data_IF_632645946745
#
_entry.id   IF_632645946745
#
_cell.length_a   1.000
_cell.length_b   1.000
_cell.length_c   1.000
_cell.angle_alpha   90.00
_cell.angle_beta   90.00
_cell.angle_gamma   90.00
#
_symmetry.space_group_name_H-M   'P 1'
#
loop_
_entity.id
_entity.type
_entity.pdbx_description
1 polymer ?
#
# COMPACT_ATOMS: atom_id res chain seq x y z
N UNK A 1 15.14 -13.25 77.70
CA UNK A 1 16.38 -12.51 77.92
C UNK A 1 16.31 -11.65 76.56
N UNK A 2 16.03 -10.39 77.15
CA UNK A 2 16.23 -9.27 75.65
C UNK A 2 17.53 -8.69 74.86
N UNK A 3 18.15 -9.04 73.80
CA UNK A 3 19.29 -8.28 73.31
C UNK A 3 18.56 -7.37 72.82
N UNK A 4 18.74 -6.31 72.77
CA UNK A 4 18.98 -5.03 71.93
C UNK A 4 19.43 -5.03 70.86
N UNK A 5 19.68 -5.18 69.37
CA UNK A 5 20.45 -4.12 68.65
C UNK A 5 20.59 -3.01 68.11
N UNK A 6 21.30 -1.92 68.57
CA UNK A 6 20.79 -0.61 68.12
C UNK A 6 21.50 -0.76 66.42
N UNK A 7 20.96 -0.06 65.50
CA UNK A 7 20.97 0.22 64.79
C UNK A 7 21.08 1.37 63.68
N UNK A 8 22.65 1.88 63.57
CA UNK A 8 22.96 3.10 62.97
C UNK A 8 22.34 3.16 61.94
N UNK A 9 22.05 4.07 61.95
CA UNK A 9 21.08 5.03 60.60
C UNK A 9 22.47 6.03 59.65
N UNK A 10 22.96 5.32 58.94
CA UNK A 10 24.12 5.64 57.92
C UNK A 10 23.59 6.36 56.88
N UNK A 11 23.05 7.97 56.90
CA UNK A 11 22.57 8.88 56.37
C UNK A 11 23.64 8.55 54.92
N UNK A 12 23.28 8.14 53.93
CA UNK A 12 23.88 8.45 52.57
C UNK A 12 23.63 9.19 51.87
N UNK A 13 23.57 10.28 51.71
CA UNK A 13 23.27 11.56 50.81
C UNK A 13 23.73 11.33 49.32
N UNK A 14 23.33 10.60 48.44
CA UNK A 14 23.01 9.90 47.57
C UNK A 14 23.24 11.85 46.53
N UNK A 15 23.93 12.58 46.09
CA UNK A 15 23.50 13.81 45.48
C UNK A 15 23.48 13.34 44.07
N UNK A 16 21.73 12.93 43.53
CA UNK A 16 21.44 12.97 42.12
C UNK A 16 21.90 14.59 41.31
N UNK A 17 23.19 13.89 40.88
CA UNK A 17 23.21 14.70 39.38
C UNK A 17 22.56 14.52 38.70
N UNK A 18 21.36 15.34 38.05
CA UNK A 18 20.75 15.41 37.08
C UNK A 18 21.61 15.85 36.09
N UNK A 19 22.13 14.73 35.33
CA UNK A 19 22.56 14.45 33.93
C UNK A 19 21.38 14.82 32.96
N UNK A 20 21.21 15.86 32.59
CA UNK A 20 20.67 16.48 31.40
C UNK A 20 21.41 16.02 30.23
N UNK A 21 21.07 15.13 29.92
CA UNK A 21 21.42 14.32 28.86
C UNK A 21 20.72 14.83 27.79
N UNK A 22 20.99 15.71 27.09
CA UNK A 22 20.66 16.37 25.97
C UNK A 22 21.38 15.86 24.62
N UNK A 23 20.70 14.67 24.45
CA UNK A 23 20.58 13.66 23.06
C UNK A 23 20.09 14.64 22.08
N UNK A 24 20.64 14.78 20.68
CA UNK A 24 20.00 15.71 19.70
C UNK A 24 18.56 14.94 19.96
N UNK A 25 17.64 15.88 20.52
CA UNK A 25 16.37 15.26 20.25
C UNK A 25 15.92 15.68 18.84
N UNK A 26 16.17 14.32 18.12
CA UNK A 26 15.51 14.37 16.66
C UNK A 26 14.25 15.08 16.38
N UNK A 27 14.40 15.92 16.45
CA UNK A 27 13.25 17.24 16.49
C UNK A 27 12.87 16.49 14.76
N UNK A 28 11.64 15.40 14.54
CA UNK A 28 10.79 15.02 13.47
C UNK A 28 10.21 16.03 12.94
N UNK A 29 10.55 17.59 12.85
CA UNK A 29 10.12 18.82 12.61
C UNK A 29 10.28 18.33 10.67
N UNK A 30 9.52 18.43 10.38
CA UNK A 30 9.20 17.82 8.83
C UNK A 30 10.02 19.02 8.48
N UNK A 31 10.82 20.09 8.18
CA UNK A 31 11.48 20.58 7.31
C UNK A 31 12.45 20.11 6.56
N UNK A 32 11.30 20.07 5.31
CA UNK A 32 12.51 20.08 4.13
C UNK A 32 14.08 20.76 4.19
N UNK A 33 15.42 19.97 3.97
CA UNK A 33 16.36 20.27 4.21
C UNK A 33 16.31 21.48 2.63
N UNK A 34 17.31 22.72 2.82
CA UNK A 34 17.50 23.33 2.36
C UNK A 34 17.88 23.11 0.57
N UNK A 35 18.72 21.77 0.76
CA UNK A 35 19.10 21.17 -0.80
C UNK A 35 18.17 19.83 -1.24
N UNK A 36 17.03 19.90 -0.25
CA UNK A 36 16.15 18.45 -1.22
C UNK A 36 15.43 18.72 -2.22
N UNK A 37 15.56 20.06 -2.85
CA UNK A 37 14.98 20.66 -4.56
C UNK A 37 16.40 20.65 -5.29
N UNK A 38 16.18 20.97 -6.46
CA UNK A 38 15.29 20.65 -7.09
C UNK A 38 15.20 18.48 -7.18
N UNK A 39 14.28 18.30 -7.75
CA UNK A 39 13.59 16.61 -7.83
C UNK A 39 13.69 16.52 -9.05
N UNK A 40 14.54 15.41 -9.82
CA UNK A 40 14.12 15.47 -11.59
C UNK A 40 13.00 14.14 -10.68
N UNK A 41 11.63 13.29 -11.71
CA UNK A 41 10.99 12.48 -11.88
C UNK A 41 10.99 12.10 -13.19
N UNK A 42 11.27 10.95 -13.57
CA UNK A 42 11.39 10.98 -15.40
C UNK A 42 11.88 12.32 -16.27
N UNK A 43 10.96 13.16 -17.07
CA UNK A 43 11.13 14.05 -17.65
C UNK A 43 10.99 15.47 -16.95
N UNK A 44 10.22 15.35 -15.49
CA UNK A 44 9.52 16.85 -14.85
C UNK A 44 10.75 16.67 -13.54
N UNK A 45 11.32 18.06 -13.77
CA UNK A 45 12.06 18.56 -12.66
C UNK A 45 11.10 19.45 -12.13
N UNK A 46 10.89 19.18 -10.38
CA UNK A 46 10.10 19.99 -9.53
C UNK A 46 11.37 20.86 -8.73
N UNK A 47 11.02 22.20 -8.81
CA UNK A 47 12.25 23.24 -8.50
C UNK A 47 12.74 23.47 -6.92
N UNK A 48 11.06 22.87 -6.43
CA UNK A 48 10.78 23.78 -4.85
C UNK A 48 9.88 22.92 -4.25
N UNK A 49 9.19 22.59 -2.73
CA UNK A 49 8.79 22.00 -2.24
C UNK A 49 7.26 22.23 -2.39
N UNK A 50 6.60 21.36 -3.20
CA UNK A 50 4.84 22.16 -3.78
C UNK A 50 4.09 22.63 -2.65
N UNK A 51 3.63 23.51 -2.96
CA UNK A 51 2.45 23.92 -2.25
C UNK A 51 0.80 23.44 -2.13
N UNK A 52 1.24 22.90 -3.28
CA UNK A 52 -0.07 21.28 -2.99
C UNK A 52 -0.03 20.49 -4.01
N UNK A 53 -0.68 19.56 -3.98
CA UNK A 53 -1.25 18.45 -5.31
C UNK A 53 -2.40 18.12 -5.17
N UNK A 54 -2.53 17.45 -6.66
CA UNK A 54 -3.86 16.58 -6.83
C UNK A 54 -3.28 15.27 -7.36
N UNK A 55 -4.11 14.60 -7.00
CA UNK A 55 -4.15 13.09 -7.51
C UNK A 55 -5.03 12.67 -8.16
N UNK A 56 -4.70 11.82 -9.45
CA UNK A 56 -5.79 11.40 -10.49
C UNK A 56 -5.43 9.75 -10.38
N UNK A 57 -4.92 9.19 -9.08
CA UNK A 57 -4.92 7.69 -9.37
C UNK A 57 -5.08 7.01 -7.58
N UNK A 58 -6.47 6.36 -7.48
CA UNK A 58 -6.28 5.64 -6.10
C UNK A 58 -5.36 5.18 -5.73
N UNK A 59 -4.59 4.61 -6.63
CA UNK A 59 -3.15 3.98 -5.90
C UNK A 59 -2.06 4.54 -5.17
N UNK A 60 -1.69 5.80 -6.38
CA UNK A 60 -0.95 7.03 -5.72
C UNK A 60 -1.51 7.56 -4.49
N UNK A 61 -2.98 8.05 -4.23
CA UNK A 61 -3.15 8.31 -3.07
C UNK A 61 -3.02 7.80 -2.19
N UNK A 62 -3.45 6.15 -2.31
CA UNK A 62 -3.06 5.20 -0.64
C UNK A 62 -1.38 5.36 -0.50
N UNK A 63 -0.62 5.48 -1.68
CA UNK A 63 0.81 5.93 -1.37
C UNK A 63 1.24 7.01 -0.75
N UNK A 64 0.73 8.33 -1.13
CA UNK A 64 0.45 9.62 -0.09
C UNK A 64 0.06 9.29 1.29
N UNK A 65 -0.92 8.50 1.93
CA UNK A 65 -1.31 8.60 2.69
C UNK A 65 -0.37 7.99 3.79
N UNK A 66 0.18 6.47 2.58
CA UNK A 66 0.98 5.58 3.80
C UNK A 66 2.08 6.60 3.96
N UNK A 67 2.68 7.53 3.28
CA UNK A 67 3.79 8.20 3.91
C UNK A 67 3.26 9.29 4.38
N UNK A 68 1.87 9.42 5.20
CA UNK A 68 1.47 10.57 5.80
C UNK A 68 1.80 12.17 5.28
N UNK A 69 1.22 12.10 3.96
CA UNK A 69 1.95 13.21 3.49
C UNK A 69 0.42 13.70 2.86
N UNK A 70 -0.75 13.32 3.29
CA UNK A 70 -1.93 13.55 2.58
C UNK A 70 -2.47 15.56 3.07
N UNK A 71 -2.00 16.17 3.91
CA UNK A 71 -1.77 17.62 4.43
C UNK A 71 -1.91 18.37 2.95
N UNK A 72 -1.04 17.66 1.93
CA UNK A 72 -0.14 18.27 0.49
C UNK A 72 -1.54 18.28 -0.27
N UNK A 73 -2.24 17.19 -0.05
CA UNK A 73 -3.36 16.90 -1.03
C UNK A 73 -4.22 18.18 -1.31
N UNK A 74 -4.87 18.70 -2.34
CA UNK A 74 -5.38 19.95 -2.55
C UNK A 74 -7.14 19.27 -3.04
N UNK A 75 -6.82 18.16 -3.95
CA UNK A 75 -7.86 17.94 -4.71
C UNK A 75 -7.80 16.07 -5.03
N UNK A 76 -8.36 15.36 -5.25
CA UNK A 76 -8.57 13.77 -5.97
C UNK A 76 -9.43 13.37 -6.75
N UNK A 77 -9.18 12.54 -7.38
CA UNK A 77 -10.19 11.88 -8.45
C UNK A 77 -11.25 11.35 -8.00
N UNK A 78 -12.53 11.40 -8.57
CA UNK A 78 -13.67 10.52 -7.72
C UNK A 78 -13.45 9.11 -7.72
N UNK A 79 -12.69 8.28 -8.25
CA UNK A 79 -12.51 7.29 -8.08
C UNK A 79 -11.65 6.38 -6.39
N UNK A 80 -11.16 7.42 -6.11
CA UNK A 80 -10.24 7.54 -4.72
C UNK A 80 -10.95 6.86 -4.14
N UNK A 81 -10.95 5.88 -3.43
CA UNK A 81 -12.03 5.31 -2.26
C UNK A 81 -11.57 5.63 -1.03
N UNK A 82 -10.52 6.28 -0.60
CA UNK A 82 -10.02 6.49 0.88
C UNK A 82 -10.71 7.26 1.64
N UNK A 83 -11.45 7.08 2.94
CA UNK A 83 -12.15 8.05 3.27
C UNK A 83 -11.49 9.16 4.01
N UNK A 84 -10.13 9.12 4.55
CA UNK A 84 -9.37 10.32 4.82
C UNK A 84 -9.62 11.60 3.70
N UNK A 85 -10.05 10.82 2.27
CA UNK A 85 -9.64 11.95 1.74
C UNK A 85 -11.41 12.20 1.15
N UNK A 86 -12.40 11.94 1.54
CA UNK A 86 -13.54 12.83 1.40
C UNK A 86 -13.69 13.68 1.44
N UNK A 87 -13.45 14.61 2.57
CA UNK A 87 -13.08 15.96 2.12
C UNK A 87 -12.85 16.60 0.96
N UNK A 88 -11.84 16.28 0.16
CA UNK A 88 -11.03 16.99 -1.01
C UNK A 88 -12.43 17.11 -1.93
N UNK A 89 -12.19 17.87 -2.68
CA UNK A 89 -12.70 18.02 -3.83
C UNK A 89 -12.12 16.96 -4.67
N UNK A 90 -13.53 16.92 -5.97
CA UNK A 90 -13.28 15.94 -7.21
C UNK A 90 -12.56 16.70 -8.37
N UNK A 91 -11.90 15.56 -9.22
CA UNK A 91 -11.17 16.64 -10.02
C UNK A 91 -11.07 15.62 -10.93
N UNK A 92 -10.78 16.35 -12.35
CA UNK A 92 -10.35 15.24 -13.52
C UNK A 92 -9.00 15.76 -14.10
N UNK A 93 -8.47 15.04 -15.28
CA UNK A 93 -7.36 15.40 -16.00
C UNK A 93 -7.43 16.96 -16.59
N UNK A 94 -8.84 16.93 -17.24
CA UNK A 94 -9.24 18.32 -17.76
C UNK A 94 -9.80 19.78 -17.15
N UNK A 95 -9.45 19.46 -15.51
CA UNK A 95 -9.88 20.38 -14.34
C UNK A 95 -8.61 21.52 -13.95
N UNK A 96 -7.50 21.06 -15.47
CA UNK A 96 -6.16 22.25 -14.49
C UNK A 96 -6.17 23.41 -14.10
N UNK A 97 -7.81 24.22 -14.31
CA UNK A 97 -7.49 25.46 -13.96
C UNK A 97 -8.11 25.32 -12.14
N UNK A 98 -9.39 24.10 -12.41
CA UNK A 98 -9.83 24.17 -10.82
C UNK A 98 -8.78 23.83 -10.05
N UNK A 99 -8.18 23.07 -10.45
CA UNK A 99 -7.00 22.31 -9.89
C UNK A 99 -5.82 23.30 -9.08
N UNK A 100 -5.24 24.28 -10.21
CA UNK A 100 -4.79 25.34 -9.89
C UNK A 100 -5.76 26.54 -8.84
N UNK A 101 -7.04 26.61 -8.85
CA UNK A 101 -7.46 27.51 -7.81
C UNK A 101 -7.58 26.56 -6.45
N UNK A 102 -7.48 25.45 -6.46
CA UNK A 102 -7.40 24.61 -4.95
C UNK A 102 -6.07 25.07 -4.11
N UNK A 103 -5.11 25.38 -4.92
CA UNK A 103 -3.70 25.57 -4.19
C UNK A 103 -3.36 24.23 -5.15
N UNK A 104 -3.24 23.33 -5.75
CA UNK A 104 -2.23 22.59 -6.31
C UNK A 104 -1.20 23.22 -7.30
N UNK A 105 -0.17 22.75 -7.48
CA UNK A 105 1.14 23.01 -8.57
C UNK A 105 1.84 22.09 -9.11
N UNK A 106 1.19 20.91 -8.02
CA UNK A 106 2.04 19.14 -8.74
C UNK A 106 0.43 18.50 -8.82
N UNK A 107 0.56 17.63 -9.93
CA UNK A 107 -0.59 16.41 -10.56
C UNK A 107 0.15 15.65 -10.43
N UNK A 108 -0.43 13.86 -9.58
CA UNK A 108 0.36 12.63 -9.67
C UNK A 108 -0.64 12.07 -10.40
N UNK A 109 -0.33 11.22 -11.02
CA UNK A 109 -1.14 10.38 -12.56
C UNK A 109 -0.17 8.73 -12.58
N UNK A 110 -1.11 8.14 -12.86
CA UNK A 110 -0.52 6.33 -13.35
C UNK A 110 -0.70 6.37 -14.96
N UNK A 111 -1.77 7.03 -15.12
CA UNK A 111 -1.83 6.98 -16.80
C UNK A 111 -1.60 8.24 -17.62
N UNK A 112 -0.77 8.09 -18.42
CA UNK A 112 -0.14 9.46 -19.79
C UNK A 112 -1.63 9.93 -19.95
N UNK A 113 -0.94 11.10 -19.76
CA UNK A 113 -1.77 12.27 -20.27
C UNK A 113 -2.01 12.93 -21.64
N UNK A 114 -2.76 13.21 -22.29
CA UNK A 114 -3.29 13.55 -23.45
C UNK A 114 -1.93 14.92 -23.71
N UNK A 115 -1.79 15.25 -24.73
CA UNK A 115 -0.89 16.32 -25.39
C UNK A 115 -1.61 17.65 -24.83
N UNK A 116 -3.15 17.61 -24.96
CA UNK A 116 -4.19 19.03 -24.65
C UNK A 116 -4.21 18.97 -23.12
N UNK A 117 -3.76 18.05 -22.66
CA UNK A 117 -4.92 18.11 -20.93
C UNK A 117 -3.14 18.18 -20.27
N UNK A 118 -1.55 17.81 -20.81
CA UNK A 118 -0.59 18.62 -20.36
C UNK A 118 -0.26 19.64 -20.74
N UNK A 119 -0.73 20.26 -22.32
CA UNK A 119 -0.08 21.77 -21.91
C UNK A 119 -1.40 22.49 -21.20
N UNK A 120 -2.67 22.25 -21.04
CA UNK A 120 -3.96 23.12 -20.19
C UNK A 120 -2.45 23.37 -19.28
N UNK A 121 -2.55 22.02 -18.00
CA UNK A 121 -1.54 21.75 -17.06
C UNK A 121 -0.46 22.74 -17.12
N UNK A 122 0.21 22.89 -17.99
CA UNK A 122 1.67 23.96 -18.31
C UNK A 122 1.42 25.29 -18.13
N UNK A 123 0.21 25.78 -18.83
CA UNK A 123 -0.27 27.00 -18.82
C UNK A 123 -0.57 27.52 -17.52
N UNK A 124 -1.14 26.68 -16.65
CA UNK A 124 -1.68 27.13 -14.92
C UNK A 124 -0.51 26.68 -14.16
N UNK A 125 1.05 26.44 -14.84
CA UNK A 125 2.26 26.27 -14.20
C UNK A 125 2.02 25.24 -12.82
N UNK A 126 1.48 24.17 -13.28
CA UNK A 126 1.23 22.62 -12.94
C UNK A 126 2.03 21.49 -13.53
N UNK A 127 3.37 21.13 -12.47
CA UNK A 127 3.93 20.00 -12.64
C UNK A 127 2.91 18.82 -12.87
N UNK A 128 2.91 17.77 -13.96
CA UNK A 128 2.65 16.63 -14.01
C UNK A 128 3.82 16.04 -14.28
N UNK A 129 3.08 14.67 -12.92
CA UNK A 129 4.26 13.31 -12.45
C UNK A 129 3.47 12.51 -12.59
N UNK A 130 3.85 11.33 -13.81
CA UNK A 130 2.98 10.13 -14.39
C UNK A 130 3.94 8.91 -13.18
N UNK A 131 3.57 8.23 -12.39
CA UNK A 131 4.65 7.15 -12.18
C UNK A 131 3.51 5.65 -12.15
N UNK A 132 3.98 4.58 -12.37
CA UNK A 132 3.52 3.37 -13.04
C UNK A 132 3.16 3.24 -11.59
N UNK A 133 2.21 2.03 -11.73
CA UNK A 133 1.96 1.02 -10.72
C UNK A 133 3.47 -0.06 -10.41
N UNK A 134 3.42 -0.49 -9.03
CA UNK A 134 4.67 -1.56 -8.91
C UNK A 134 3.80 -3.07 -9.22
N UNK A 135 5.17 -3.19 -10.19
CA UNK A 135 4.82 -4.86 -10.46
C UNK A 135 5.98 -5.90 -9.33
N UNK A 136 6.99 -5.67 -8.63
CA UNK A 136 7.34 -5.94 -7.61
C UNK A 136 7.92 -4.95 -6.57
N UNK A 137 8.55 -5.55 -5.63
CA UNK A 137 9.07 -4.93 -4.32
C UNK A 137 9.79 -4.05 -4.75
N UNK A 138 11.16 -4.25 -5.87
CA UNK A 138 11.83 -2.94 -6.04
C UNK A 138 10.59 -1.89 -6.57
N UNK A 139 9.91 -2.15 -7.67
CA UNK A 139 9.29 -0.99 -7.68
C UNK A 139 8.34 -0.22 -7.47
N UNK A 140 8.27 -1.15 -5.82
CA UNK A 140 7.27 -0.08 -5.06
C UNK A 140 8.52 0.92 -4.18
N UNK A 141 9.58 -0.08 -4.22
CA UNK A 141 10.60 1.22 -3.11
C UNK A 141 10.67 2.56 -4.27
N UNK A 142 10.62 2.24 -5.49
CA UNK A 142 10.42 3.17 -6.66
C UNK A 142 8.94 4.17 -6.99
N UNK A 143 8.17 3.66 -6.33
CA UNK A 143 7.04 4.45 -6.41
C UNK A 143 7.01 5.09 -5.32
N UNK A 144 6.90 4.88 -4.25
CA UNK A 144 7.18 5.57 -2.64
C UNK A 144 8.59 6.48 -2.85
N UNK A 145 9.22 6.00 -3.55
CA UNK A 145 10.55 7.09 -3.16
C UNK A 145 10.59 8.38 -4.11
N UNK A 146 10.21 8.10 -5.11
CA UNK A 146 9.23 8.72 -6.58
C UNK A 146 8.21 9.89 -5.61
N UNK A 147 7.06 9.29 -5.05
CA UNK A 147 6.35 10.54 -4.20
C UNK A 147 6.64 10.90 -3.46
N UNK A 148 7.52 10.13 -2.47
CA UNK A 148 7.78 11.25 -1.09
C UNK A 148 8.86 12.07 -1.70
N UNK A 149 9.57 11.94 -2.83
CA UNK A 149 10.94 12.80 -3.68
C UNK A 149 10.25 13.94 -4.05
N UNK A 150 9.06 14.20 -5.20
CA UNK A 150 8.48 14.97 -5.27
C UNK A 150 7.50 16.02 -4.12
N UNK A 151 6.96 15.08 -3.18
CA UNK A 151 6.39 15.69 -2.17
C UNK A 151 7.68 16.76 -1.28
N UNK A 152 9.08 15.79 -0.62
CA UNK A 152 9.64 16.17 0.28
C UNK A 152 10.90 16.31 0.18
N UNK A 153 11.32 16.55 -1.14
CA UNK A 153 12.61 16.47 -2.05
C UNK A 153 13.56 14.92 -2.11
N UNK A 154 14.62 15.62 -2.42
CA UNK A 154 15.94 14.15 -2.92
C UNK A 154 16.03 13.20 -1.79
N UNK A 155 16.30 13.73 -0.47
CA UNK A 155 16.52 12.98 0.76
C UNK A 155 15.65 13.10 1.64
N UNK A 156 14.52 13.91 2.34
CA UNK A 156 13.95 13.68 3.11
C UNK A 156 12.43 12.73 2.65
N UNK A 157 12.03 12.77 1.35
CA UNK A 157 11.23 12.28 1.03
C UNK A 157 11.52 10.95 0.24
N UNK A 158 12.53 10.72 -0.26
CA UNK A 158 13.08 9.18 -0.91
C UNK A 158 13.25 9.13 0.38
N UNK A 159 14.32 9.00 1.57
CA UNK A 159 14.60 8.41 2.89
C UNK A 159 13.55 7.75 3.27
N UNK A 160 12.01 8.66 3.32
CA UNK A 160 10.84 7.88 4.06
C UNK A 160 10.02 7.17 2.82
N UNK A 161 9.92 7.69 2.00
CA UNK A 161 9.46 6.34 0.34
C UNK A 161 10.46 5.06 0.57
N UNK A 162 11.57 5.03 0.94
CA UNK A 162 11.75 3.42 0.85
C UNK A 162 11.73 3.21 2.31
N UNK A 163 12.01 3.58 3.47
CA UNK A 163 11.69 2.96 4.51
C UNK A 163 10.25 2.38 4.74
N UNK A 164 9.00 3.73 4.18
CA UNK A 164 7.45 2.99 4.46
C UNK A 164 7.28 1.68 3.70
N UNK A 165 8.02 1.86 2.65
CA UNK A 165 7.67 0.24 1.21
C UNK A 165 8.17 -0.92 2.14
N UNK A 166 9.82 -0.37 2.50
CA UNK A 166 10.36 -1.46 3.02
C UNK A 166 9.52 -2.40 4.37
N UNK A 167 9.25 -1.34 5.35
CA UNK A 167 8.36 -1.55 6.28
C UNK A 167 7.21 -2.15 6.03
N UNK A 168 6.67 -1.99 4.89
CA UNK A 168 4.56 -2.56 4.53
C UNK A 168 5.93 -3.90 4.37
N UNK A 169 7.09 -4.41 3.45
CA UNK A 169 6.98 -5.83 3.20
C UNK A 169 7.68 -6.70 4.34
N UNK A 170 8.52 -5.76 5.31
CA UNK A 170 9.33 -6.60 6.46
C UNK A 170 7.66 -7.22 7.17
N UNK A 171 6.45 -6.12 7.51
CA UNK A 171 5.28 -6.98 7.47
C UNK A 171 4.77 -7.93 6.98
N UNK A 172 4.36 -8.35 5.56
CA UNK A 172 4.14 -8.89 4.98
C UNK A 172 4.82 -10.62 5.44
N UNK A 173 6.25 -10.20 5.28
CA UNK A 173 7.06 -11.19 5.65
C UNK A 173 7.55 -11.58 6.62
N UNK A 174 6.88 -11.30 8.00
CA UNK A 174 6.55 -11.48 9.32
C UNK A 174 5.36 -12.56 9.54
N UNK A 175 4.06 -12.17 8.68
CA UNK A 175 3.08 -12.81 8.56
C UNK A 175 2.89 -14.40 7.80
N UNK A 176 4.04 -13.83 6.52
CA UNK A 176 4.09 -15.71 6.49
C UNK A 176 5.09 -16.48 6.90
N UNK A 177 5.83 -15.61 7.72
CA UNK A 177 6.22 -16.47 8.80
C UNK A 177 5.82 -17.74 9.58
N UNK A 178 4.58 -16.70 10.16
CA UNK A 178 3.72 -17.80 11.18
C UNK A 178 3.05 -18.56 10.34
N UNK A 179 2.76 -18.64 8.71
CA UNK A 179 2.03 -19.65 7.82
C UNK A 179 2.60 -21.15 8.24
N UNK A 180 1.57 -21.88 8.86
CA UNK A 180 2.19 -23.10 8.83
C UNK A 180 2.79 -23.82 7.44
N UNK A 181 3.90 -23.92 7.55
CA UNK A 181 4.87 -25.02 6.80
C UNK A 181 4.26 -26.59 6.40
N UNK A 182 3.69 -26.92 5.08
CA UNK A 182 2.89 -28.02 5.23
C UNK A 182 3.64 -28.57 3.49
N UNK A 183 3.92 -29.75 3.88
CA UNK A 183 4.45 -30.76 2.64
C UNK A 183 2.93 -30.61 1.15
N UNK A 184 1.90 -30.20 1.63
CA UNK A 184 0.87 -29.78 0.74
C UNK A 184 0.45 -28.53 0.64
N UNK A 185 1.17 -28.12 0.01
CA UNK A 185 0.92 -26.32 0.14
C UNK A 185 -0.42 -26.06 -0.27
N UNK A 186 -1.32 -24.95 -0.11
CA UNK A 186 -2.89 -24.48 0.08
C UNK A 186 -2.55 -23.74 -1.63
N UNK A 187 -3.45 -24.00 -2.17
CA UNK A 187 -3.78 -23.72 -3.69
C UNK A 187 -4.74 -22.67 -3.91
N UNK A 188 -4.71 -21.18 -3.81
CA UNK A 188 -5.57 -20.38 -3.82
C UNK A 188 -5.19 -19.57 -5.39
N UNK A 189 -6.05 -18.98 -5.91
CA UNK A 189 -6.41 -17.84 -6.96
C UNK A 189 -7.51 -16.50 -6.25
N UNK A 190 -7.29 -15.48 -6.96
CA UNK A 190 -7.66 -14.16 -6.55
C UNK A 190 -8.16 -14.09 -7.86
N UNK A 191 -9.68 -13.74 -7.83
CA UNK A 191 -10.49 -13.33 -9.38
C UNK A 191 -11.25 -12.31 -9.17
N UNK A 192 -10.79 -11.60 -10.03
CA UNK A 192 -10.87 -10.10 -10.09
C UNK A 192 -12.47 -9.75 -10.94
N UNK A 193 -12.60 -10.92 -11.77
CA UNK A 193 -14.01 -10.90 -12.30
C UNK A 193 -14.50 -12.19 -12.88
N UNK A 194 -15.72 -12.43 -13.22
CA UNK A 194 -16.00 -13.73 -13.80
C UNK A 194 -15.61 -14.32 -15.41
N UNK A 195 -14.95 -13.11 -16.00
CA UNK A 195 -14.71 -12.78 -17.38
C UNK A 195 -13.12 -13.84 -17.86
N UNK A 196 -12.08 -13.46 -16.11
CA UNK A 196 -10.93 -14.45 -16.72
C UNK A 196 -9.72 -13.46 -16.21
N UNK A 197 -9.95 -12.40 -15.51
CA UNK A 197 -9.69 -11.00 -14.72
C UNK A 197 -8.92 -11.83 -13.64
N UNK A 198 -7.40 -12.45 -13.39
CA UNK A 198 -6.98 -13.31 -11.99
C UNK A 198 -5.66 -12.56 -11.83
N UNK A 199 -5.28 -12.50 -10.59
CA UNK A 199 -3.97 -12.09 -9.64
C UNK A 199 -3.01 -13.34 -10.59
N UNK A 200 -2.12 -12.70 -11.43
CA UNK A 200 -1.18 -13.71 -12.29
C UNK A 200 0.31 -13.63 -11.72
N UNK A 201 0.86 -14.69 -11.93
CA UNK A 201 2.09 -14.54 -11.29
C UNK A 201 3.73 -13.53 -11.42
N UNK A 202 3.27 -12.73 -12.53
CA UNK A 202 4.06 -11.62 -13.09
C UNK A 202 3.13 -9.97 -12.26
N UNK A 203 2.24 -10.31 -11.39
CA UNK A 203 1.86 -9.21 -10.70
C UNK A 203 1.95 -9.22 -9.58
N UNK A 204 1.64 -7.87 -8.83
CA UNK A 204 2.15 -7.53 -7.54
C UNK A 204 0.91 -8.16 -6.27
N UNK A 205 0.04 -8.39 -6.95
CA UNK A 205 -1.62 -8.72 -6.45
C UNK A 205 -0.95 -10.58 -6.88
N UNK A 206 -0.40 -10.82 -7.54
CA UNK A 206 -0.26 -12.64 -7.60
C UNK A 206 1.19 -13.09 -6.79
N UNK A 207 1.84 -12.03 -6.38
CA UNK A 207 2.80 -12.24 -5.05
C UNK A 207 2.45 -12.13 -3.59
N UNK A 208 1.55 -11.03 -3.64
CA UNK A 208 0.93 -11.04 -2.80
C UNK A 208 0.27 -12.51 -1.86
N UNK A 209 -0.33 -13.24 -2.52
CA UNK A 209 -0.85 -14.39 -2.44
C UNK A 209 0.74 -15.25 -2.07
N UNK A 210 1.90 -15.33 -2.71
CA UNK A 210 2.82 -16.12 -2.31
C UNK A 210 3.42 -15.99 -0.91
N UNK A 211 3.50 -14.33 -0.95
CA UNK A 211 3.89 -13.51 0.27
C UNK A 211 2.76 -14.15 1.59
N UNK A 212 1.35 -14.70 1.41
CA UNK A 212 0.43 -14.74 2.42
C UNK A 212 1.23 -16.31 2.83
N UNK A 213 2.24 -17.19 2.35
CA UNK A 213 2.47 -18.44 2.55
C UNK A 213 1.45 -18.85 1.33
N UNK A 214 0.60 -18.97 0.53
CA UNK A 214 0.19 -19.85 -0.21
C UNK A 214 0.38 -19.86 -1.61
N UNK A 215 0.32 -21.26 -2.41
CA UNK A 215 0.54 -21.04 -3.76
C UNK A 215 -0.60 -20.22 -4.40
N UNK A 216 -0.06 -19.85 -5.40
CA UNK A 216 -0.82 -18.80 -6.87
C UNK A 216 -1.14 -20.04 -8.03
N UNK A 217 -2.42 -20.17 -7.57
CA UNK A 217 -2.85 -21.67 -8.27
C UNK A 217 -2.87 -21.42 -10.46
N UNK A 218 -2.46 -20.02 -10.65
CA UNK A 218 -2.21 -19.24 -11.86
C UNK A 218 -1.08 -18.44 -11.73
N UNK A 219 -0.19 -18.71 -11.32
CA UNK A 219 1.02 -18.21 -11.04
C UNK A 219 2.07 -18.30 -12.42
N UNK A 220 1.69 -19.30 -13.55
CA UNK A 220 2.48 -18.86 -14.66
C UNK A 220 1.34 -18.62 -16.12
N UNK A 221 0.89 -17.78 -15.67
CA UNK A 221 -0.48 -17.19 -15.88
C UNK A 221 0.17 -15.72 -16.21
N UNK A 222 0.31 -14.75 -16.97
CA UNK A 222 0.62 -13.44 -17.37
C UNK A 222 -0.95 -12.19 -17.68
N UNK A 223 -0.31 -10.92 -17.34
CA UNK A 223 -1.34 -9.74 -17.85
C UNK A 223 -2.48 -10.04 -17.46
N UNK A 224 -3.00 -10.49 -16.06
CA UNK A 224 -3.84 -10.84 -15.09
C UNK A 224 -4.93 -11.53 -15.84
N UNK A 225 -4.39 -12.21 -16.82
CA UNK A 225 -5.11 -13.08 -17.97
C UNK A 225 -5.35 -14.69 -18.03
N UNK A 226 -6.57 -14.93 -17.47
CA UNK A 226 -6.52 -16.24 -17.58
C UNK A 226 -8.10 -17.52 -17.94
N UNK A 227 -7.73 -18.65 -18.54
CA UNK A 227 -9.10 -18.98 -19.61
C UNK A 227 -9.91 -19.77 -18.37
N UNK A 228 -10.78 -20.24 -18.62
CA UNK A 228 -11.99 -20.82 -17.44
C UNK A 228 -11.44 -22.70 -17.54
N UNK A 229 -10.90 -22.79 -18.78
CA UNK A 229 -9.83 -24.18 -18.81
C UNK A 229 -8.89 -24.68 -17.80
N UNK A 230 -7.62 -23.46 -17.96
CA UNK A 230 -6.61 -23.15 -17.06
C UNK A 230 -6.87 -23.46 -15.60
N UNK A 231 -7.84 -22.36 -15.35
CA UNK A 231 -8.74 -21.92 -13.65
C UNK A 231 -9.18 -24.12 -12.99
N UNK A 232 -10.22 -24.27 -14.34
CA UNK A 232 -10.62 -25.71 -14.00
C UNK A 232 -9.52 -26.76 -13.67
N UNK A 233 -8.46 -26.72 -14.41
CA UNK A 233 -7.05 -27.71 -14.04
C UNK A 233 -6.40 -27.16 -13.25
N UNK A 234 -6.36 -25.97 -12.70
CA UNK A 234 -5.51 -25.69 -11.50
C UNK A 234 -5.70 -26.14 -10.34
N UNK A 235 -7.90 -25.85 -10.62
CA UNK A 235 -8.63 -26.13 -9.53
C UNK A 235 -8.58 -25.87 -8.12
N UNK A 236 -7.89 -24.66 -7.60
CA UNK A 236 -7.85 -24.32 -6.54
C UNK A 236 -8.52 -24.52 -5.11
N UNK A 237 -7.96 -24.47 -4.38
CA UNK A 237 -8.57 -25.07 -2.81
C UNK A 237 -9.75 -23.98 -2.75
N UNK A 238 -8.76 -22.52 -2.89
CA UNK A 238 -9.70 -21.43 -2.09
C UNK A 238 -9.56 -20.43 -3.46
N UNK A 239 -10.87 -19.60 -3.48
CA UNK A 239 -11.28 -18.56 -4.11
C UNK A 239 -11.28 -17.04 -3.14
N UNK A 240 -10.20 -15.93 -3.86
CA UNK A 240 -10.34 -14.86 -3.50
C UNK A 240 -11.28 -14.14 -4.24
N UNK A 241 -11.91 -12.85 -3.95
CA UNK A 241 -13.14 -12.27 -4.91
C UNK A 241 -13.36 -11.24 -4.60
N UNK A 242 -13.60 -9.90 -5.07
CA UNK A 242 -14.46 -8.79 -4.53
C UNK A 242 -16.00 -8.69 -3.95
N UNK A 243 -16.23 -7.99 -3.52
CA UNK A 243 -17.46 -8.13 -3.29
C UNK A 243 -18.37 -8.34 -4.14
N UNK A 244 -19.90 -9.36 -4.10
CA UNK A 244 -20.65 -9.38 -5.19
C UNK A 244 -20.36 -10.18 -6.02
N UNK A 245 -19.25 -11.14 -6.01
CA UNK A 245 -18.52 -11.97 -7.03
C UNK A 245 -18.94 -13.58 -6.58
N UNK A 246 -18.47 -13.66 -5.26
CA UNK A 246 -19.00 -14.97 -4.80
C UNK A 246 -20.55 -15.62 -5.21
N UNK A 247 -21.44 -14.72 -4.70
CA UNK A 247 -22.89 -15.26 -5.74
C UNK A 247 -23.09 -15.54 -6.87
N UNK A 248 -22.25 -14.38 -7.99
CA UNK A 248 -22.07 -14.89 -9.56
C UNK A 248 -21.72 -16.16 -9.94
N UNK A 249 -20.61 -16.47 -9.32
CA UNK A 249 -19.57 -17.73 -9.50
C UNK A 249 -20.69 -18.86 -8.90
N UNK A 250 -20.93 -18.54 -7.64
CA UNK A 250 -22.08 -19.78 -8.02
C UNK A 250 -23.26 -19.90 -8.27
N UNK A 251 -23.80 -19.01 -8.90
CA UNK A 251 -24.64 -19.10 -10.11
C UNK A 251 -24.40 -19.89 -11.23
N UNK A 252 -23.23 -19.76 -11.68
CA UNK A 252 -22.68 -19.58 -13.27
C UNK A 252 -22.82 -21.33 -13.37
N UNK A 253 -23.04 -21.75 -14.58
CA UNK A 253 -22.86 -22.93 -15.12
C UNK A 253 -21.84 -23.47 -15.19
N UNK A 254 -20.56 -22.23 -15.52
CA UNK A 254 -18.91 -22.75 -15.50
C UNK A 254 -18.03 -22.65 -14.48
N UNK A 255 -18.94 -21.87 -13.14
CA UNK A 255 -17.56 -21.91 -12.21
C UNK A 255 -18.63 -22.64 -11.20
N UNK A 256 -19.67 -22.87 -10.70
CA UNK A 256 -20.26 -23.86 -9.79
C UNK A 256 -19.66 -25.16 -9.43
N UNK A 257 -19.51 -25.87 -10.75
CA UNK A 257 -18.39 -27.11 -10.59
C UNK A 257 -16.95 -26.66 -9.84
N UNK A 258 -16.39 -25.85 -9.69
CA UNK A 258 -15.19 -26.06 -9.26
C UNK A 258 -15.01 -26.07 -7.81
N UNK A 259 -13.99 -26.75 -7.33
CA UNK A 259 -14.05 -27.51 -5.79
C UNK A 259 -14.29 -26.64 -4.86
N UNK A 260 -13.52 -25.36 -4.98
CA UNK A 260 -13.54 -24.90 -3.86
C UNK A 260 -14.75 -23.68 -3.86
N UNK A 261 -15.81 -23.54 -5.14
CA UNK A 261 -17.34 -22.91 -5.30
C UNK A 261 -18.25 -24.25 -4.39
N UNK A 262 -17.75 -25.06 -5.19
CA UNK A 262 -18.30 -26.59 -4.13
C UNK A 262 -18.60 -27.03 -2.76
N UNK A 263 -17.24 -26.85 -2.13
CA UNK A 263 -17.05 -26.32 -0.92
C UNK A 263 -17.37 -25.19 -0.03
N UNK A 264 -17.93 -24.21 -0.65
CA UNK A 264 -18.09 -22.98 0.83
C UNK A 264 -16.86 -22.02 0.50
N UNK A 265 -15.94 -22.42 -0.16
CA UNK A 265 -14.34 -21.88 0.17
C UNK A 265 -14.11 -20.37 -0.94
N UNK A 266 -15.06 -19.81 -0.98
CA UNK A 266 -15.08 -18.63 -2.10
C UNK A 266 -15.28 -17.84 -1.11
N UNK A 267 -14.01 -16.63 -0.76
CA UNK A 267 -13.78 -15.64 0.19
C UNK A 267 -14.04 -14.32 -0.50
N UNK A 268 -14.77 -13.03 -0.18
CA UNK A 268 -15.27 -11.87 -0.93
C UNK A 268 -14.27 -11.41 0.43
N UNK A 269 -13.87 -10.34 -0.52
CA UNK A 269 -12.84 -9.00 0.51
C UNK A 269 -12.99 -7.80 -0.39
N UNK A 270 -12.70 -6.69 0.11
CA UNK A 270 -12.77 -5.46 -0.29
C UNK A 270 -11.93 -5.29 -1.67
N UNK A 271 -12.42 -5.00 -2.64
CA UNK A 271 -11.37 -4.94 -3.72
C UNK A 271 -9.84 -4.20 -3.84
N UNK A 272 -10.73 -2.83 -2.70
CA UNK A 272 -9.04 -1.95 -2.66
C UNK A 272 -7.95 -2.75 -1.70
N UNK A 273 -7.93 -3.84 -1.35
CA UNK A 273 -6.95 -4.67 -0.90
C UNK A 273 -5.84 -5.47 -2.11
N UNK A 274 -6.75 -5.64 -2.57
CA UNK A 274 -5.78 -6.26 -3.34
C UNK A 274 -5.54 -5.20 -4.63
N UNK A 275 -5.71 -4.01 -4.73
CA UNK A 275 -5.34 -3.29 -5.84
C UNK A 275 -4.62 -1.83 -5.63
N UNK A 276 -4.52 -1.12 -4.09
CA UNK A 276 -4.00 -0.37 -3.70
C UNK A 276 -2.56 -1.24 -3.20
N UNK A 277 -1.36 0.10 -3.53
CA UNK A 277 -0.11 -0.61 -2.71
C UNK A 277 0.38 0.34 -2.11
N UNK A 278 -0.57 0.54 -0.95
CA UNK A 278 -0.37 1.34 0.14
C UNK A 278 -0.64 -0.20 1.62
N UNK A 279 -0.70 0.25 2.97
CA UNK A 279 -0.96 -0.73 4.00
C UNK A 279 -2.03 -1.31 3.60
N UNK A 280 -2.85 -0.96 2.34
CA UNK A 280 -3.95 -2.32 2.32
C UNK A 280 -3.52 -3.60 1.88
N UNK A 281 -1.95 -3.93 1.39
CA UNK A 281 -1.29 -4.37 0.89
C UNK A 281 -1.21 -6.25 2.30
N UNK A 282 -0.84 -5.07 3.63
CA UNK A 282 -0.43 -6.38 4.97
C UNK A 282 -1.85 -6.55 5.23
N UNK A 283 -2.92 -5.81 4.85
CA UNK A 283 -4.45 -6.61 4.82
C UNK A 283 -4.89 -7.49 4.66
N UNK A 284 -4.57 -7.34 2.60
CA UNK A 284 -4.63 -8.38 2.20
C UNK A 284 -3.91 -9.39 2.33
N UNK A 285 -2.73 -9.49 2.94
CA UNK A 285 -2.02 -10.64 2.84
C UNK A 285 -2.74 -11.42 4.78
N UNK A 286 -2.50 -10.79 5.24
CA UNK A 286 -3.52 -11.08 6.56
C UNK A 286 -5.05 -11.14 6.58
N UNK A 287 -5.47 -11.16 5.37
CA UNK A 287 -7.26 -11.71 5.26
C UNK A 287 -6.88 -13.05 4.57
N UNK A 288 -6.04 -13.26 3.66
CA UNK A 288 -5.79 -14.28 3.18
C UNK A 288 -5.40 -15.45 3.65
N UNK A 289 -4.32 -14.61 4.81
CA UNK A 289 -3.72 -16.09 5.37
C UNK A 289 -4.32 -16.43 6.66
N UNK A 290 -5.43 -15.38 6.88
CA UNK A 290 -6.56 -15.84 8.22
C UNK A 290 -7.56 -17.07 7.59
N UNK A 291 -8.16 -16.24 6.66
CA UNK A 291 -9.23 -17.20 6.00
C UNK A 291 -8.84 -18.55 5.95
N UNK A 292 -7.53 -18.79 5.25
CA UNK A 292 -6.69 -20.80 5.01
C UNK A 292 -6.61 -21.26 6.01
N UNK A 293 -5.82 -20.24 7.33
CA UNK A 293 -5.67 -20.69 8.49
C UNK A 293 -6.23 -19.68 9.48
N UNK A 294 -7.10 -20.33 10.35
CA UNK A 294 -8.25 -19.72 10.85
C UNK A 294 -7.72 -19.49 12.56
N UNK A 295 -6.68 -20.99 13.04
CA UNK A 295 -5.98 -20.80 13.96
C UNK A 295 -5.02 -19.53 14.13
N UNK A 296 -4.25 -18.81 13.06
CA UNK A 296 -3.79 -17.80 13.26
C UNK A 296 -4.06 -16.58 13.86
N UNK A 297 -5.41 -16.13 13.68
CA UNK A 297 -6.08 -15.31 14.15
C UNK A 297 -6.93 -15.50 15.75
N UNK A 298 -6.91 -16.91 16.29
CA UNK A 298 -7.21 -16.61 17.70
C UNK A 298 -6.12 -16.67 18.88
N UNK A 299 -5.28 -16.42 18.45
CA UNK A 299 -3.82 -15.26 19.49
C UNK A 299 -3.53 -14.24 19.74
N UNK A 300 -4.77 -13.17 19.26
CA UNK A 300 -4.44 -12.19 19.01
C UNK A 300 -6.39 -11.11 20.16
N UNK A 301 -6.33 -12.10 20.55
CA UNK A 301 -7.34 -11.73 22.29
C UNK A 301 -7.16 -11.37 23.44
#
# INVERSE_FOLDING_TARGET
MLKKITTVFLCFLMAFGVLTACGPQNDISSGVGKNDFPVTIGDVTINEEPKGAAVLSPNIADVILSLEYEITLKAKSADCPQSDLEVLPNVTADDAKKIKDFGANLVFTENKLTDEQLSAFNKEGIAVITIKRATSREDLDRLYSEVGSALKGAKTGYERGIKISQGIFLTIDDIGRIVPKSDKPVTVVYLFDENGKAATGDTLEGKLIESAGLVNAVSDSKDNKITYESLKLANPKYIFCPTGLKAKLAASEKYKNLTAVKEGKVFEMNPSLMVLQGRSMVDAVSFMAGKVYPQLLEGTE
#
